data_IF_387727681897
#
_entry.id   IF_387727681897
#
_cell.length_a   1.000
_cell.length_b   1.000
_cell.length_c   1.000
_cell.angle_alpha   90.00
_cell.angle_beta   90.00
_cell.angle_gamma   90.00
#
_symmetry.space_group_name_H-M   'P 1'
#
loop_
_entity.id
_entity.type
_entity.pdbx_description
1 polymer ?
#
# COMPACT_ATOMS: atom_id res chain seq x y z
N UNK A 1 5.66 10.91 5.88
CA UNK A 1 6.05 9.35 5.59
C UNK A 1 6.68 8.55 6.20
N UNK A 2 7.85 8.82 6.94
CA UNK A 2 8.73 7.62 7.65
C UNK A 2 8.14 6.64 8.40
N UNK A 3 6.93 7.24 9.35
CA UNK A 3 5.99 6.81 10.22
C UNK A 3 5.38 5.43 9.37
N UNK A 4 4.71 5.60 8.40
CA UNK A 4 3.82 4.95 7.51
C UNK A 4 4.84 3.81 6.82
N UNK A 5 5.84 4.37 6.74
CA UNK A 5 7.20 3.28 5.23
C UNK A 5 7.41 2.20 6.41
N UNK A 6 7.67 2.92 7.83
CA UNK A 6 8.40 1.72 9.12
C UNK A 6 7.04 0.98 9.53
N UNK A 7 5.97 1.40 9.69
CA UNK A 7 4.74 0.61 9.55
C UNK A 7 4.46 -0.71 8.83
N UNK A 8 4.51 -0.39 6.97
CA UNK A 8 4.27 -1.03 6.33
C UNK A 8 5.64 -1.90 5.79
N UNK A 9 6.59 -1.54 6.61
CA UNK A 9 7.69 -3.16 6.29
C UNK A 9 7.68 -3.73 7.48
N UNK A 10 7.18 -3.87 8.32
CA UNK A 10 6.79 -4.32 9.49
C UNK A 10 6.92 -6.08 8.92
N UNK A 11 7.69 -6.42 9.97
CA UNK A 11 6.84 -8.35 9.42
C UNK A 11 5.60 -8.39 9.63
N UNK A 12 5.02 -9.64 9.03
CA UNK A 12 3.85 -9.84 9.76
C UNK A 12 3.70 -10.94 10.63
N UNK A 13 3.15 -10.81 11.32
CA UNK A 13 3.00 -12.02 12.36
C UNK A 13 1.87 -13.31 11.92
N UNK A 14 1.72 -14.24 11.94
CA UNK A 14 0.56 -14.95 10.93
C UNK A 14 -0.46 -14.97 11.99
N UNK A 15 -0.71 -14.67 13.14
CA UNK A 15 -1.86 -14.98 14.17
C UNK A 15 -2.65 -13.67 13.41
N UNK A 16 -2.22 -12.73 12.73
CA UNK A 16 -3.03 -11.12 12.66
C UNK A 16 -3.65 -11.32 10.91
N UNK A 17 -2.91 -12.13 9.97
CA UNK A 17 -3.67 -12.05 8.52
C UNK A 17 -4.00 -13.36 7.72
N UNK A 18 -5.36 -13.74 8.21
CA UNK A 18 -6.16 -14.91 7.26
C UNK A 18 -6.67 -14.56 5.94
N UNK A 19 -5.77 -15.07 5.22
CA UNK A 19 -6.64 -14.77 3.60
C UNK A 19 -7.05 -15.84 3.25
N UNK A 20 -7.87 -15.68 2.54
CA UNK A 20 -9.01 -16.52 2.02
C UNK A 20 -8.60 -17.78 1.16
N UNK A 21 -8.71 -18.72 1.27
CA UNK A 21 -8.32 -20.22 0.61
C UNK A 21 -8.53 -19.82 -0.94
N UNK A 22 -9.62 -19.19 -1.30
CA UNK A 22 -9.69 -19.16 -2.82
C UNK A 22 -9.19 -18.32 -3.25
N UNK A 23 -9.00 -16.97 -2.46
CA UNK A 23 -8.07 -15.73 -3.01
C UNK A 23 -6.43 -16.29 -3.43
N UNK A 24 -5.91 -17.01 -2.74
CA UNK A 24 -4.32 -17.62 -2.23
C UNK A 24 -4.37 -18.41 -3.54
N UNK A 25 -5.56 -19.43 -4.12
CA UNK A 25 -5.32 -20.60 -5.04
C UNK A 25 -5.65 -19.86 -6.76
N UNK A 26 -6.42 -18.62 -6.63
CA UNK A 26 -6.26 -17.66 -7.08
C UNK A 26 -4.92 -16.92 -7.72
N UNK A 27 -4.38 -16.21 -6.97
CA UNK A 27 -3.28 -15.89 -7.04
C UNK A 27 -2.12 -17.30 -7.31
N UNK A 28 -2.27 -17.98 -6.61
CA UNK A 28 -1.40 -19.16 -7.12
C UNK A 28 -1.34 -19.48 -8.66
N UNK A 29 -2.68 -19.11 -9.68
CA UNK A 29 -3.04 -19.36 -10.80
C UNK A 29 -2.22 -17.84 -11.62
N UNK A 30 -2.24 -16.94 -11.06
CA UNK A 30 -2.42 -15.28 -11.99
C UNK A 30 -0.92 -14.99 -11.41
N UNK A 31 -0.40 -15.34 -10.41
CA UNK A 31 1.23 -14.99 -10.18
C UNK A 31 2.16 -16.25 -10.07
N UNK A 32 3.05 -16.63 -11.10
CA UNK A 32 3.38 -17.69 -11.19
C UNK A 32 4.88 -17.60 -10.25
N UNK A 33 4.78 -16.57 -9.61
CA UNK A 33 5.85 -16.07 -8.39
C UNK A 33 5.38 -16.45 -7.22
N UNK A 34 4.04 -17.16 -7.03
CA UNK A 34 2.97 -16.44 -5.62
C UNK A 34 4.01 -16.78 -4.49
N UNK A 35 4.56 -17.57 -4.04
CA UNK A 35 5.63 -18.18 -3.03
C UNK A 35 6.60 -17.34 -2.87
N UNK A 36 7.37 -16.62 -3.76
CA UNK A 36 8.34 -15.55 -3.48
C UNK A 36 8.02 -14.48 -2.50
N UNK A 37 6.67 -14.01 -3.56
CA UNK A 37 5.45 -12.90 -3.23
C UNK A 37 4.64 -12.92 -2.06
N UNK A 38 4.10 -14.05 -1.81
CA UNK A 38 3.58 -14.37 -0.55
C UNK A 38 3.30 -12.86 0.62
N UNK A 39 4.46 -13.06 1.02
CA UNK A 39 5.02 -11.79 2.06
C UNK A 39 4.62 -10.49 1.78
N UNK A 40 4.39 -10.59 0.32
CA UNK A 40 3.88 -9.22 0.31
C UNK A 40 2.63 -8.78 0.05
N UNK A 41 1.42 -10.09 -0.35
CA UNK A 41 0.31 -10.00 -0.43
C UNK A 41 -0.24 -9.85 1.06
N UNK A 42 0.58 -10.95 2.28
CA UNK A 42 0.44 -10.44 3.14
C UNK A 42 0.32 -9.07 4.06
N UNK A 43 1.80 -8.35 3.30
CA UNK A 43 1.74 -7.25 3.82
C UNK A 43 0.97 -6.14 3.39
N UNK A 44 0.78 -6.27 2.52
CA UNK A 44 -0.61 -5.68 1.80
C UNK A 44 -2.14 -5.33 2.25
N UNK A 45 -2.16 -6.89 2.64
CA UNK A 45 -3.63 -6.98 3.41
C UNK A 45 -3.25 -6.54 4.83
N UNK A 46 -2.18 -6.47 5.46
CA UNK A 46 -2.21 -5.59 7.07
C UNK A 46 -2.03 -4.07 6.63
N UNK A 47 -1.70 -3.79 5.83
CA UNK A 47 -1.57 -2.49 5.30
C UNK A 47 -2.84 -1.58 5.00
N UNK A 48 -3.42 -2.40 3.99
CA UNK A 48 -5.06 -2.23 4.21
C UNK A 48 -5.83 -1.70 5.35
N UNK A 49 -5.79 -3.42 5.55
CA UNK A 49 -6.57 -2.99 7.12
C UNK A 49 -5.97 -1.59 8.39
N UNK A 50 -4.80 -1.65 9.03
CA UNK A 50 -4.49 -0.84 9.06
C UNK A 50 -5.20 1.07 8.86
N UNK A 51 -5.10 1.03 7.10
CA UNK A 51 -5.21 2.41 6.36
C UNK A 51 -7.00 2.08 6.65
N UNK A 52 -7.52 1.09 6.43
CA UNK A 52 -8.95 0.95 6.26
C UNK A 52 -9.54 1.13 7.95
N UNK A 53 -8.81 0.55 8.88
CA UNK A 53 -10.06 0.33 10.42
C UNK A 53 -9.01 1.41 11.32
N UNK A 54 -8.00 1.31 11.23
CA UNK A 54 -7.18 1.91 12.46
C UNK A 54 -7.15 4.07 12.45
N UNK A 55 -7.72 4.48 13.50
CA UNK A 55 -8.02 6.06 13.60
C UNK A 55 -6.94 6.41 13.92
N UNK A 56 -5.74 6.66 12.89
CA UNK A 56 -4.66 7.43 12.98
C UNK A 56 -4.69 8.62 13.69
N UNK A 57 -3.99 9.19 14.85
CA UNK A 57 -4.10 10.46 15.23
C UNK A 57 -2.49 11.20 14.53
N UNK A 58 -2.32 10.43 14.30
CA UNK A 58 -0.58 10.73 13.55
C UNK A 58 -1.05 11.70 12.12
N UNK A 59 -1.36 11.33 11.71
CA UNK A 59 -1.70 11.43 10.32
C UNK A 59 -3.13 11.26 9.78
N UNK A 60 -3.23 12.18 8.30
CA UNK A 60 -4.78 12.30 7.72
C UNK A 60 -5.00 10.07 6.92
N UNK A 61 -5.98 10.03 6.88
CA UNK A 61 -6.50 8.75 6.39
C UNK A 61 -5.94 8.44 4.84
N UNK A 62 -6.02 10.44 4.07
CA UNK A 62 -5.77 10.01 2.81
C UNK A 62 -4.20 10.10 2.53
N UNK A 63 -3.51 10.77 3.51
CA UNK A 63 -1.92 10.81 3.22
C UNK A 63 -1.44 8.96 3.26
N UNK A 64 -1.87 8.33 4.54
CA UNK A 64 -1.37 7.09 4.87
C UNK A 64 -2.68 6.39 3.31
N UNK A 65 -3.36 6.53 2.13
CA UNK A 65 -3.24 6.06 1.01
C UNK A 65 -2.18 5.99 0.22
N UNK A 66 -2.20 7.40 0.12
CA UNK A 66 -0.97 7.98 -0.63
C UNK A 66 0.36 7.03 -0.50
N UNK A 67 0.77 7.22 0.66
CA UNK A 67 2.20 6.28 1.12
C UNK A 67 1.78 4.97 1.06
N UNK A 68 0.49 4.54 1.01
CA UNK A 68 0.71 2.75 0.36
C UNK A 68 0.39 3.09 -0.94
N UNK A 69 0.09 3.62 -1.45
CA UNK A 69 0.13 3.84 -3.22
C UNK A 69 1.60 3.55 -3.65
N UNK A 70 2.36 4.56 -2.79
CA UNK A 70 3.83 4.82 -3.21
C UNK A 70 4.80 3.80 -2.36
N UNK A 71 4.16 2.90 -1.45
CA UNK A 71 4.67 1.45 -0.72
C UNK A 71 4.62 0.21 -1.85
N UNK A 72 3.37 0.18 -2.94
CA UNK A 72 3.47 -0.62 -3.74
C UNK A 72 3.65 -0.40 -4.68
N UNK A 73 4.00 0.51 -5.60
CA UNK A 73 4.86 0.94 -6.44
C UNK A 73 6.12 0.80 -6.17
N UNK A 74 6.80 1.12 -5.15
CA UNK A 74 8.20 0.94 -4.75
C UNK A 74 8.30 -0.54 -4.37
N UNK A 75 7.92 -1.17 -3.87
CA UNK A 75 7.64 -2.61 -4.02
C UNK A 75 7.48 -3.39 -5.26
N UNK A 76 6.24 -3.31 -6.01
CA UNK A 76 6.27 -3.73 -7.29
C UNK A 76 7.83 -3.66 -8.12
N UNK A 77 8.27 -2.44 -8.33
CA UNK A 77 10.00 -2.61 -9.20
C UNK A 77 10.77 -2.82 -8.33
N UNK A 78 10.98 -3.51 -7.00
CA UNK A 78 11.87 -4.32 -6.48
C UNK A 78 11.78 -5.30 -6.60
N UNK A 79 10.53 -5.40 -6.64
CA UNK A 79 10.38 -7.61 -6.82
C UNK A 79 9.65 -7.92 -8.10
N UNK A 80 9.15 -7.17 -8.94
CA UNK A 80 8.96 -7.58 -10.09
C UNK A 80 7.75 -8.03 -10.59
N UNK A 81 6.83 -7.99 -9.16
CA UNK A 81 5.80 -8.15 -8.82
C UNK A 81 4.12 -7.87 -10.23
N UNK A 82 3.71 -8.47 -10.93
CA UNK A 82 2.65 -8.42 -11.79
C UNK A 82 1.29 -7.63 -11.44
N UNK A 83 1.35 -6.70 -12.50
CA UNK A 83 0.09 -5.78 -11.76
C UNK A 83 -1.07 -6.33 -11.77
N UNK A 84 -1.77 -7.50 -12.36
CA UNK A 84 -3.05 -7.92 -12.30
C UNK A 84 -3.33 -8.90 -11.38
N UNK A 85 -2.31 -9.56 -10.79
CA UNK A 85 -2.79 -10.14 -9.47
C UNK A 85 -2.75 -8.95 -8.50
N UNK A 86 -1.54 -7.95 -8.53
CA UNK A 86 -1.75 -7.17 -7.41
C UNK A 86 -3.08 -6.44 -7.15
N UNK A 87 -2.84 -5.89 -8.04
CA UNK A 87 -4.40 -5.28 -8.56
C UNK A 87 -5.66 -5.83 -7.93
N UNK A 88 -6.13 -7.13 -8.41
CA UNK A 88 -7.13 -7.68 -7.84
C UNK A 88 -6.72 -7.64 -6.82
N UNK A 89 -5.90 -8.64 -6.19
CA UNK A 89 -6.02 -8.57 -4.67
C UNK A 89 -6.17 -7.53 -3.64
N UNK A 90 -5.57 -5.92 -4.17
CA UNK A 90 -5.53 -4.97 -3.94
C UNK A 90 -7.62 -5.03 -3.25
N UNK A 91 -8.33 -4.42 -4.16
CA UNK A 91 -10.23 -4.45 -4.49
C UNK A 91 -10.39 -5.55 -3.86
N UNK A 92 -10.54 -6.60 -3.81
CA UNK A 92 -10.89 -8.05 -3.20
C UNK A 92 -10.31 -7.58 -1.49
N UNK A 93 -9.40 -7.80 -1.35
CA UNK A 93 -8.72 -7.69 0.28
C UNK A 93 -9.64 -6.26 0.96
N UNK A 94 -9.50 -5.33 0.36
CA UNK A 94 -10.18 -3.71 0.39
C UNK A 94 -11.85 -4.09 0.39
N UNK A 95 -12.10 -4.37 -0.57
CA UNK A 95 -13.68 -4.85 -0.17
C UNK A 95 -14.10 -6.15 0.62
N UNK A 96 -13.40 -6.58 1.10
CA UNK A 96 -13.86 -7.62 2.38
C UNK A 96 -13.62 -6.93 4.05
N UNK A 97 -12.80 -5.60 3.78
CA UNK A 97 -12.53 -4.92 5.07
C UNK A 97 -13.08 -3.91 5.03
N UNK A 98 -13.76 -3.51 4.06
CA UNK A 98 -14.96 -2.61 4.44
C UNK A 98 -16.61 -3.14 4.71
N UNK A 99 -16.68 -4.28 3.86
CA UNK A 99 -17.87 -5.37 4.35
C UNK A 99 -18.10 -5.20 5.72
N UNK A 100 -16.54 -5.60 6.37
CA UNK A 100 -16.25 -6.03 8.14
C UNK A 100 -16.26 -4.77 8.73
N UNK A 101 -16.45 -3.59 8.47
CA UNK A 101 -16.66 -2.21 9.06
C UNK A 101 -15.37 -1.45 8.73
N UNK A 102 -15.02 -1.73 7.95
CA UNK A 102 -13.83 -0.65 7.56
C UNK A 102 -14.61 0.67 6.64
N UNK A 103 -13.56 1.67 6.69
CA UNK A 103 -13.50 2.75 6.12
C UNK A 103 -14.01 2.76 4.42
N UNK A 104 -14.56 3.27 3.64
CA UNK A 104 -14.69 3.33 2.22
C UNK A 104 -13.97 3.99 1.63
N UNK A 105 -12.70 4.19 2.04
CA UNK A 105 -11.16 5.03 1.53
C UNK A 105 -10.57 4.25 0.90
N UNK A 106 -9.46 4.84 0.34
CA UNK A 106 -7.66 4.32 -0.47
C UNK A 106 -8.60 3.42 -1.60
N UNK A 107 -9.25 3.74 -2.85
CA UNK A 107 -9.40 3.28 -3.64
C UNK A 107 -8.09 2.93 -4.44
N UNK A 108 -7.91 1.61 -5.27
CA UNK A 108 -7.27 0.89 -5.94
C UNK A 108 -6.54 2.18 -6.63
N UNK A 109 -4.82 2.18 -6.53
CA UNK A 109 -4.40 3.32 -7.41
C UNK A 109 -3.24 3.19 -8.18
N UNK A 110 -2.67 3.06 -9.20
CA UNK A 110 -1.46 2.80 -9.78
C UNK A 110 -0.56 3.96 -10.17
N UNK A 111 0.47 4.55 -9.97
CA UNK A 111 1.04 5.63 -10.51
C UNK A 111 1.83 5.33 -11.72
N UNK A 112 2.16 3.55 -12.16
CA UNK A 112 2.60 3.34 -13.15
C UNK A 112 1.52 3.61 -14.38
N UNK A 113 0.17 3.05 -14.07
CA UNK A 113 -0.70 3.40 -15.08
C UNK A 113 -1.53 4.84 -15.10
N UNK A 114 -0.83 5.69 -13.84
CA UNK A 114 -1.71 6.96 -14.14
C UNK A 114 -0.86 8.39 -14.79
N UNK A 115 0.37 7.64 -15.14
CA UNK A 115 1.59 9.01 -14.93
C UNK A 115 2.70 8.56 -16.00
N UNK A 116 3.05 9.08 -16.72
CA UNK A 116 4.59 8.68 -17.86
C UNK A 116 5.41 8.32 -16.71
N UNK A 117 5.95 9.19 -15.69
CA UNK A 117 7.13 9.45 -14.74
C UNK A 117 6.76 9.36 -13.48
N UNK A 118 6.36 7.97 -13.26
CA UNK A 118 5.59 7.93 -12.20
C UNK A 118 6.61 8.01 -10.66
N UNK A 119 8.18 7.98 -11.04
CA UNK A 119 9.06 8.06 -10.11
C UNK A 119 9.29 9.71 -9.75
N UNK A 120 8.94 10.42 -10.97
CA UNK A 120 9.02 12.09 -10.61
C UNK A 120 8.10 12.67 -9.63
N UNK A 121 6.79 11.76 -10.21
CA UNK A 121 5.32 12.29 -9.18
C UNK A 121 5.48 12.00 -8.42
N UNK A 122 5.95 10.77 -7.50
CA UNK A 122 6.14 10.66 -6.33
C UNK A 122 7.47 11.79 -5.53
N UNK A 123 8.29 11.60 -5.97
CA UNK A 123 9.39 12.75 -5.51
C UNK A 123 8.93 14.11 -5.48
N UNK A 124 7.88 14.55 -6.44
CA UNK A 124 6.91 15.82 -6.08
C UNK A 124 6.20 15.93 -5.02
N UNK A 125 5.32 14.75 -5.14
CA UNK A 125 4.53 14.80 -3.82
C UNK A 125 5.36 14.72 -2.70
N UNK A 126 6.37 14.03 -2.37
CA UNK A 126 7.27 13.60 -0.93
C UNK A 126 7.78 15.17 -0.63
N UNK A 127 8.15 15.79 -1.69
CA UNK A 127 8.69 17.65 -1.66
C UNK A 127 7.75 18.28 -1.10
N UNK A 128 6.75 17.96 -1.76
CA UNK A 128 5.44 19.39 -1.52
C UNK A 128 4.92 18.95 0.01
N UNK A 129 5.08 17.96 0.66
CA UNK A 129 4.63 17.13 1.76
C UNK A 129 5.81 17.54 3.13
N UNK A 130 6.95 17.93 2.58
CA UNK A 130 8.12 18.53 3.17
C UNK A 130 8.31 19.79 3.11
N UNK A 131 7.54 20.39 2.19
CA UNK A 131 7.93 22.05 1.84
C UNK A 131 7.91 23.27 3.10
N UNK A 132 6.63 22.89 3.98
CA UNK A 132 6.77 23.55 5.39
C UNK A 132 8.02 23.35 6.17
N UNK A 133 8.69 22.04 6.40
CA UNK A 133 9.89 21.89 7.17
C UNK A 133 10.75 22.43 6.17
N UNK A 134 11.25 22.03 5.05
CA UNK A 134 12.16 23.06 4.26
C UNK A 134 12.13 24.57 4.33
N UNK A 135 11.10 25.05 4.35
CA UNK A 135 10.52 26.50 4.32
C UNK A 135 11.01 27.17 6.14
N UNK A 136 10.82 26.24 6.80
CA UNK A 136 11.19 26.71 8.60
C UNK A 136 12.60 26.55 8.49
N UNK A 137 13.40 25.98 7.96
CA UNK A 137 14.91 25.86 7.91
C UNK A 137 15.46 26.75 7.23
N UNK A 138 15.16 27.44 5.91
CA UNK A 138 15.43 27.87 5.10
C UNK A 138 15.45 29.80 5.98
N UNK A 139 13.85 29.75 6.08
CA UNK A 139 13.71 31.13 6.66
C UNK A 139 14.52 31.31 8.32
N UNK A 140 15.08 30.14 9.44
CA UNK A 140 15.93 30.52 10.17
C UNK A 140 17.33 30.35 9.89
#
# INVERSE_FOLDING_TARGET
MVFAYNEFNKSVDEKEITINVLLINLLKKLDQNYENNKEIYEKLKRNLLIVLKKKNSIMSSNDYCRYLYQWIYHTKKRININEYPLSMFYVTSRQNIVSSGGENICLYYSYDTTFEEPLKIIKLENFQENINIIESIVKN
#
